data_IF_947616353585
#
_entry.id   IF_947616353585
#
_cell.length_a   1.000
_cell.length_b   1.000
_cell.length_c   1.000
_cell.angle_alpha   90.00
_cell.angle_beta   90.00
_cell.angle_gamma   90.00
#
_symmetry.space_group_name_H-M   'P 1'
#
loop_
_entity.id
_entity.type
_entity.pdbx_description
1 polymer ?
#
# COMPACT_ATOMS: atom_id res chain seq x y z
N UNK A 1 2.73 -1.66 10.77
CA UNK A 1 2.52 -2.97 10.81
C UNK A 1 0.60 -2.89 10.42
N UNK A 2 1.05 -4.59 9.87
CA UNK A 2 -0.63 -4.94 9.05
C UNK A 2 -1.08 -6.16 9.86
N UNK A 3 -1.87 -6.47 9.25
CA UNK A 3 -2.90 -7.98 9.54
C UNK A 3 -3.62 -8.11 11.16
N UNK A 4 -4.51 -8.38 10.98
CA UNK A 4 -5.59 -8.75 12.79
C UNK A 4 -6.20 -7.75 13.36
N UNK A 5 -5.29 -5.96 12.89
CA UNK A 5 -6.26 -5.27 13.47
C UNK A 5 -7.63 -4.79 13.25
N UNK A 6 -8.43 -5.46 14.43
CA UNK A 6 -9.76 -5.06 14.52
C UNK A 6 -10.80 -4.52 15.72
N UNK A 7 -9.70 -3.84 16.27
CA UNK A 7 -10.50 -3.13 17.51
C UNK A 7 -9.15 -1.74 17.44
N UNK A 8 -9.94 -0.98 18.02
CA UNK A 8 -9.13 0.52 18.09
C UNK A 8 -8.57 0.63 19.71
N UNK A 9 -8.46 -0.26 20.30
CA UNK A 9 -7.83 -0.22 21.56
C UNK A 9 -6.42 -0.82 20.91
N UNK A 10 -6.53 -1.86 19.74
CA UNK A 10 -5.29 -2.75 19.51
C UNK A 10 -4.11 -1.58 18.21
N UNK A 11 -5.10 -0.78 17.97
CA UNK A 11 -4.56 0.38 17.07
C UNK A 11 -3.99 1.23 17.89
N UNK A 12 -4.35 1.46 19.10
CA UNK A 12 -3.94 2.94 20.12
C UNK A 12 -2.43 2.25 20.42
N UNK A 13 -3.06 0.52 20.92
CA UNK A 13 -1.78 -0.24 21.41
C UNK A 13 -0.27 -0.15 20.97
N UNK A 14 -0.70 -0.80 19.59
CA UNK A 14 0.64 -0.85 18.92
C UNK A 14 1.32 1.09 18.11
N UNK A 15 0.74 1.59 18.67
CA UNK A 15 1.10 3.06 18.20
C UNK A 15 1.55 3.79 19.42
N UNK A 16 1.30 3.71 20.62
CA UNK A 16 1.48 3.47 21.68
C UNK A 16 3.22 3.26 22.17
N UNK A 17 3.32 1.60 21.68
CA UNK A 17 4.50 1.51 21.47
C UNK A 17 5.30 1.61 20.56
N UNK A 18 4.77 2.78 19.90
CA UNK A 18 6.10 3.36 18.88
C UNK A 18 6.07 2.96 17.50
N UNK A 19 4.97 2.09 16.86
CA UNK A 19 4.87 2.05 15.80
C UNK A 19 4.23 3.46 15.03
N UNK A 20 4.80 3.60 13.53
CA UNK A 20 4.73 4.29 12.94
C UNK A 20 3.49 4.45 12.63
N UNK A 21 3.20 3.63 11.71
CA UNK A 21 1.95 3.53 10.81
C UNK A 21 0.82 2.37 11.04
N UNK A 22 0.09 1.95 11.11
CA UNK A 22 -1.22 0.64 11.31
C UNK A 22 -1.27 0.70 9.88
N UNK A 23 -1.34 -0.83 9.31
CA UNK A 23 -2.26 -1.10 7.96
C UNK A 23 -3.93 -1.75 8.66
N UNK A 24 -4.89 -1.38 7.92
CA UNK A 24 -6.09 -1.95 7.23
C UNK A 24 -5.94 -2.72 6.28
N UNK A 25 -5.96 -3.68 6.38
CA UNK A 25 -6.04 -4.13 4.77
C UNK A 25 -7.85 -4.80 4.36
N UNK A 26 -8.32 -5.55 3.96
CA UNK A 26 -9.05 -5.80 2.96
C UNK A 26 -10.39 -5.64 4.28
N UNK A 27 -10.24 -5.67 5.60
CA UNK A 27 -11.37 -5.11 6.49
C UNK A 27 -11.61 -3.33 6.52
N UNK A 28 -10.85 -2.54 5.52
CA UNK A 28 -11.69 -1.46 4.76
C UNK A 28 -12.95 -1.67 4.29
N UNK A 29 -12.95 -2.71 3.56
CA UNK A 29 -14.28 -2.72 2.59
C UNK A 29 -14.79 -3.65 3.73
N UNK A 30 -14.88 -4.56 4.35
CA UNK A 30 -15.57 -5.46 5.58
C UNK A 30 -15.93 -5.03 6.69
N UNK A 31 -15.77 -3.78 6.81
CA UNK A 31 -15.96 -2.58 8.27
C UNK A 31 -15.53 -1.37 7.57
N UNK A 32 -16.01 -0.78 6.92
CA UNK A 32 -15.51 1.05 6.59
C UNK A 32 -15.64 1.36 7.55
N UNK A 33 -16.48 1.64 8.58
CA UNK A 33 -17.24 2.22 9.61
C UNK A 33 -15.74 2.16 10.36
N UNK A 34 -15.26 1.35 11.00
CA UNK A 34 -14.34 1.00 11.83
C UNK A 34 -13.12 1.85 10.69
N UNK A 35 -12.51 1.41 10.09
CA UNK A 35 -11.29 1.75 9.17
C UNK A 35 -11.56 3.40 9.07
N UNK A 36 -13.04 4.44 8.65
CA UNK A 36 -13.29 5.58 8.92
C UNK A 36 -12.71 6.25 10.26
N UNK A 37 -13.33 5.91 11.32
CA UNK A 37 -12.76 5.93 12.90
C UNK A 37 -11.52 5.71 13.35
N UNK A 38 -10.90 4.92 12.88
CA UNK A 38 -9.46 4.92 12.74
C UNK A 38 -8.41 5.82 12.70
N UNK A 39 -9.07 5.99 11.17
CA UNK A 39 -8.07 7.38 9.89
C UNK A 39 -8.72 8.21 11.06
N UNK A 40 -9.98 9.08 10.89
CA UNK A 40 -10.22 10.40 12.00
C UNK A 40 -9.43 10.04 13.12
N UNK A 41 -9.06 9.26 14.52
CA UNK A 41 -8.71 9.23 15.89
C UNK A 41 -7.61 9.02 15.25
N UNK A 42 -6.57 8.76 14.58
CA UNK A 42 -5.41 8.30 14.64
C UNK A 42 -5.09 9.18 13.27
N UNK A 43 -4.91 10.70 12.62
CA UNK A 43 -4.40 11.27 11.85
C UNK A 43 -3.25 10.53 11.32
N UNK A 44 -2.89 10.65 10.03
CA UNK A 44 -1.41 10.56 9.59
C UNK A 44 -0.61 9.06 9.86
N UNK A 45 -1.98 7.99 10.93
CA UNK A 45 -1.15 7.05 11.34
C UNK A 45 -1.56 5.96 10.96
N UNK A 46 -2.81 5.81 10.42
CA UNK A 46 -3.06 4.71 9.26
C UNK A 46 -3.57 4.49 7.80
N UNK A 47 -3.14 3.49 7.41
CA UNK A 47 -2.70 3.38 6.41
C UNK A 47 -3.95 2.43 5.74
N UNK A 48 -4.47 2.25 4.48
CA UNK A 48 -5.27 1.48 4.02
C UNK A 48 -4.64 0.23 3.25
N UNK A 49 -4.72 -0.70 2.93
CA UNK A 49 -4.59 -1.81 2.28
C UNK A 49 -5.74 -1.88 1.07
N UNK A 50 -5.19 -1.78 -0.14
CA UNK A 50 -6.33 -2.24 -0.96
C UNK A 50 -5.50 -3.47 -1.77
N UNK A 51 -6.21 -4.66 -1.28
CA UNK A 51 -5.50 -5.81 -2.25
C UNK A 51 -6.85 -6.32 -3.67
N UNK A 52 -6.21 -5.87 -5.19
CA UNK A 52 -7.05 -6.20 -5.77
C UNK A 52 -6.28 -7.18 -6.96
N UNK A 53 -7.34 -7.54 -7.88
CA UNK A 53 -7.01 -8.96 -8.48
C UNK A 53 -7.76 -7.88 -9.69
N UNK A 54 -7.65 -8.03 -11.64
CA UNK A 54 -8.07 -7.01 -12.80
C UNK A 54 -8.55 -5.95 -11.71
N UNK A 55 -8.00 -5.16 -10.81
CA UNK A 55 -8.58 -3.88 -10.99
C UNK A 55 -9.84 -3.63 -9.76
N UNK A 56 -10.27 -4.63 -9.19
CA UNK A 56 -11.27 -5.17 -8.51
C UNK A 56 -10.93 -5.99 -7.38
N UNK A 57 -11.56 -5.40 -6.14
CA UNK A 57 -11.07 -5.54 -4.90
C UNK A 57 -11.00 -6.91 -4.37
N UNK A 58 -10.20 -7.48 -3.87
CA UNK A 58 -10.47 -8.78 -3.34
C UNK A 58 -10.37 -9.01 -1.46
N UNK A 59 -11.34 -9.89 -1.20
CA UNK A 59 -11.69 -9.78 0.11
C UNK A 59 -11.63 -11.30 0.78
N UNK A 60 -11.18 -11.41 2.42
CA UNK A 60 -11.19 -13.03 2.68
C UNK A 60 -10.09 -13.65 2.24
N UNK A 61 -8.74 -12.94 2.54
CA UNK A 61 -7.73 -13.21 2.37
C UNK A 61 -7.54 -13.85 0.70
N UNK A 62 -7.99 -12.55 -0.15
CA UNK A 62 -8.16 -12.92 -1.53
C UNK A 62 -8.71 -13.91 -2.03
N UNK A 63 -9.57 -15.40 -1.33
CA UNK A 63 -10.47 -16.19 -1.87
C UNK A 63 -11.65 -15.28 -2.84
N UNK A 64 -11.91 -13.95 -2.17
CA UNK A 64 -12.83 -13.71 -3.01
C UNK A 64 -12.78 -12.38 -3.63
N UNK A 65 -13.29 -11.89 -4.67
CA UNK A 65 -13.31 -10.47 -5.51
C UNK A 65 -14.67 -9.89 -5.27
N UNK A 66 -14.64 -8.52 -4.97
CA UNK A 66 -15.71 -7.58 -5.47
C UNK A 66 -16.36 -7.16 -6.65
N UNK A 67 -17.34 -6.74 -6.86
CA UNK A 67 -17.64 -5.89 -7.75
C UNK A 67 -16.90 -4.47 -7.49
N UNK A 68 -16.61 -4.28 -6.21
CA UNK A 68 -15.78 -2.80 -5.91
C UNK A 68 -14.25 -2.68 -6.83
N UNK A 69 -14.80 -1.56 -7.54
CA UNK A 69 -13.03 -1.03 -7.89
C UNK A 69 -12.05 -0.59 -6.91
N UNK A 70 -10.57 -0.89 -6.83
CA UNK A 70 -10.11 -0.28 -6.04
C UNK A 70 -9.71 1.88 -6.26
N UNK A 71 -10.47 1.94 -7.11
CA UNK A 71 -10.61 3.49 -7.29
C UNK A 71 -12.14 4.29 -6.37
N UNK A 72 -13.06 2.87 -6.25
CA UNK A 72 -14.61 3.13 -5.46
C UNK A 72 -13.82 2.98 -4.12
N UNK A 73 -13.08 2.37 -3.93
CA UNK A 73 -12.66 1.91 -2.74
C UNK A 73 -11.77 3.06 -2.06
N UNK A 74 -10.92 3.86 -2.99
CA UNK A 74 -9.53 4.65 -2.40
C UNK A 74 -10.54 6.13 -2.29
N UNK A 75 -11.39 6.09 -3.31
CA UNK A 75 -12.31 7.93 -3.26
C UNK A 75 -13.29 7.27 -2.19
N UNK A 76 -13.71 6.19 -1.26
CA UNK A 76 -14.76 6.21 -0.40
C UNK A 76 -13.70 6.66 1.21
N UNK A 77 -12.77 6.94 0.87
CA UNK A 77 -11.99 6.92 1.89
C UNK A 77 -11.07 8.52 2.04
N UNK A 78 -11.28 9.14 0.92
CA UNK A 78 -10.29 10.66 0.94
C UNK A 78 -10.83 11.79 1.53
N UNK A 79 -11.82 11.69 2.12
CA UNK A 79 -12.87 12.58 3.30
C UNK A 79 -12.15 12.61 4.51
N UNK A 80 -11.82 11.23 5.12
CA UNK A 80 -11.07 10.25 6.30
C UNK A 80 -9.74 10.69 6.39
N UNK A 81 -8.88 10.93 4.88
CA UNK A 81 -7.23 11.61 5.02
C UNK A 81 -6.91 10.07 5.84
N UNK A 82 -6.43 8.91 5.12
CA UNK A 82 -5.94 8.21 5.49
C UNK A 82 -4.26 8.37 5.26
N UNK A 83 -3.11 8.01 5.83
CA UNK A 83 -2.03 7.90 5.71
C UNK A 83 -1.23 7.58 4.72
N UNK A 84 -1.63 6.70 3.65
CA UNK A 84 -1.58 6.22 2.92
C UNK A 84 -2.29 4.96 2.14
N UNK A 85 -2.44 4.71 0.73
CA UNK A 85 -3.17 3.70 0.15
C UNK A 85 -1.90 2.68 -0.40
N UNK A 86 -1.86 1.64 0.25
CA UNK A 86 -1.05 0.03 0.43
C UNK A 86 -2.02 -0.49 -1.49
N UNK A 87 -1.77 -0.42 -2.42
CA UNK A 87 -2.25 -0.58 -3.33
C UNK A 87 -1.22 -2.15 -3.92
N UNK A 88 -2.01 -3.26 -3.80
CA UNK A 88 -1.59 -4.41 -3.93
C UNK A 88 -1.97 -5.02 -5.39
N UNK A 89 -1.60 -5.37 -5.98
CA UNK A 89 -2.10 -6.24 -7.09
C UNK A 89 -1.63 -7.86 -6.88
N UNK A 90 -2.65 -8.33 -6.66
CA UNK A 90 -2.63 -10.08 -5.59
C UNK A 90 -2.07 -10.88 -6.98
N UNK A 91 -2.50 -11.22 -8.04
CA UNK A 91 -1.76 -11.35 -8.97
C UNK A 91 -0.53 -12.20 -9.26
N UNK A 92 0.38 -10.31 -9.34
CA UNK A 92 1.98 -10.03 -8.83
C UNK A 92 2.17 -10.56 -7.87
N UNK A 93 1.76 -10.50 -6.36
CA UNK A 93 2.40 -10.85 -5.16
C UNK A 93 2.70 -12.20 -4.94
N UNK A 94 3.95 -11.98 -4.95
CA UNK A 94 4.70 -13.44 -4.57
C UNK A 94 5.50 -14.45 -5.77
N UNK A 95 4.51 -13.81 -6.96
CA UNK A 95 5.20 -13.92 -8.02
C UNK A 95 6.50 -14.19 -8.72
N UNK A 96 6.95 -12.59 -8.41
CA UNK A 96 8.08 -12.20 -8.76
C UNK A 96 7.87 -12.19 -10.54
N UNK A 97 7.30 -11.55 -11.02
CA UNK A 97 6.77 -10.90 -12.65
C UNK A 97 6.97 -10.15 -12.93
N UNK A 98 7.19 -9.04 -11.55
CA UNK A 98 7.51 -7.90 -11.68
C UNK A 98 6.03 -6.85 -11.48
N UNK A 99 6.32 -5.35 -10.80
CA UNK A 99 4.53 -5.06 -10.35
C UNK A 99 4.07 -4.62 -11.28
N UNK A 100 2.85 -4.12 -11.25
CA UNK A 100 1.69 -3.49 -11.48
C UNK A 100 2.34 -1.96 -11.69
N UNK A 101 2.86 -1.17 -12.58
CA UNK A 101 3.27 0.14 -12.18
C UNK A 101 1.99 0.87 -12.97
N UNK A 102 1.52 0.83 -13.65
CA UNK A 102 0.79 1.74 -14.87
C UNK A 102 -0.77 1.61 -13.99
N UNK A 103 -0.77 0.51 -13.36
CA UNK A 103 -2.68 0.34 -12.16
C UNK A 103 -2.30 1.02 -11.13
N UNK A 104 -1.35 0.98 -10.30
CA UNK A 104 -0.68 1.77 -9.21
C UNK A 104 -1.17 3.58 -9.74
N UNK A 105 -0.05 3.98 -10.74
CA UNK A 105 0.03 5.21 -10.98
C UNK A 105 -1.39 5.74 -11.42
N UNK A 106 -1.69 5.30 -12.43
CA UNK A 106 -2.97 5.72 -12.39
C UNK A 106 -4.38 5.90 -10.39
N UNK A 107 -3.92 4.78 -10.25
CA UNK A 107 -4.77 5.00 -8.58
C UNK A 107 -4.06 6.39 -7.91
N UNK A 108 -2.61 6.16 -8.20
CA UNK A 108 -2.08 7.10 -7.40
C UNK A 108 -2.76 8.76 -7.97
N UNK A 109 -2.35 8.87 -9.42
CA UNK A 109 -2.87 9.82 -10.19
C UNK A 109 -4.62 10.68 -10.55
N UNK A 110 -4.92 9.80 -9.81
CA UNK A 110 -6.63 9.87 -9.10
C UNK A 110 -6.89 10.37 -7.87
N UNK A 111 -6.12 10.03 -6.85
CA UNK A 111 -6.40 10.43 -5.43
C UNK A 111 -5.37 11.15 -4.81
N UNK A 112 -5.55 11.91 -3.57
CA UNK A 112 -4.73 12.73 -2.97
C UNK A 112 -4.29 12.33 -2.18
N UNK A 113 -4.69 10.99 -1.65
CA UNK A 113 -4.20 10.02 -0.59
C UNK A 113 -2.91 9.53 -1.01
N UNK A 114 -1.62 9.29 -0.55
CA UNK A 114 -0.47 8.88 -0.82
C UNK A 114 -0.64 7.48 -1.47
N UNK A 115 -0.07 7.10 -1.95
CA UNK A 115 0.23 5.31 -2.49
C UNK A 115 1.57 4.80 -2.61
N UNK A 116 0.92 3.58 -1.99
CA UNK A 116 2.22 2.92 -1.82
C UNK A 116 1.95 1.59 -2.76
N UNK A 117 3.15 1.48 -3.93
CA UNK A 117 3.08 0.35 -4.88
C UNK A 117 2.97 -0.74 -3.91
N UNK A 118 2.69 -1.99 -3.86
CA UNK A 118 2.34 -3.78 -3.43
C UNK A 118 2.68 -4.19 -4.00
N UNK A 119 3.10 -5.68 -4.30
CA UNK A 119 3.37 -6.82 -4.94
C UNK A 119 4.30 -6.99 -6.34
N UNK A 120 4.83 -7.91 -6.52
CA UNK A 120 5.40 -8.46 -7.99
C UNK A 120 6.80 -7.86 -8.11
N UNK A 121 7.00 -6.83 -7.10
CA UNK A 121 8.77 -6.50 -7.43
C UNK A 121 9.35 -7.98 -7.02
N UNK A 122 10.28 -7.94 -8.30
CA UNK A 122 11.21 -9.21 -8.35
C UNK A 122 13.12 -8.75 -8.60
N UNK A 123 13.42 -7.71 -8.34
CA UNK A 123 14.72 -7.45 -8.42
C UNK A 123 14.89 -6.13 -8.73
N UNK A 124 16.34 -5.61 -8.52
CA UNK A 124 16.83 -4.35 -8.76
C UNK A 124 16.49 -3.64 -10.42
N UNK A 125 15.88 -4.04 -11.09
CA UNK A 125 15.44 -3.08 -12.29
C UNK A 125 13.80 -3.17 -11.90
N UNK A 126 13.12 -4.08 -11.42
CA UNK A 126 11.96 -3.26 -10.92
C UNK A 126 11.76 -2.15 -10.16
N UNK A 127 12.64 -1.75 -9.51
CA UNK A 127 12.90 -0.61 -8.49
C UNK A 127 13.50 0.76 -9.52
N UNK A 128 14.38 0.41 -10.69
CA UNK A 128 15.13 1.40 -11.10
C UNK A 128 13.28 1.80 -12.09
N UNK A 129 12.49 0.49 -12.42
CA UNK A 129 11.28 1.25 -13.61
C UNK A 129 10.43 2.33 -12.74
N UNK A 130 10.03 1.07 -10.91
CA UNK A 130 9.14 2.43 -10.28
C UNK A 130 9.66 3.35 -10.28
N UNK A 131 10.82 4.11 -9.82
CA UNK A 131 11.41 4.94 -10.16
C UNK A 131 11.54 5.63 -10.74
N UNK A 132 11.66 5.30 -12.07
CA UNK A 132 11.94 6.00 -13.41
C UNK A 132 10.03 6.75 -14.18
N UNK A 133 9.56 5.99 -13.59
CA UNK A 133 8.45 6.53 -14.26
C UNK A 133 7.06 6.82 -12.76
N UNK A 134 7.48 6.52 -11.42
CA UNK A 134 6.77 7.09 -9.83
C UNK A 134 7.38 8.08 -9.50
N UNK A 135 8.48 8.15 -9.71
CA UNK A 135 9.36 9.28 -8.63
C UNK A 135 8.10 10.56 -8.83
N UNK A 136 8.09 11.56 -7.32
CA UNK A 136 7.00 12.09 -7.55
C UNK A 136 5.43 11.70 -7.68
N UNK A 137 5.32 10.96 -7.68
CA UNK A 137 3.80 10.02 -7.86
C UNK A 137 3.58 9.20 -6.56
N UNK A 138 4.22 8.56 -6.71
CA UNK A 138 4.30 7.29 -5.61
C UNK A 138 4.84 7.36 -4.09
N UNK A 139 4.35 7.58 -3.06
CA UNK A 139 5.14 7.51 -1.34
C UNK A 139 6.10 6.41 -1.29
N UNK A 140 6.24 5.28 -1.54
CA UNK A 140 6.98 4.28 -1.67
C UNK A 140 6.43 2.98 -2.29
N UNK A 141 7.60 1.74 -2.22
CA UNK A 141 7.50 0.82 -2.42
C UNK A 141 7.57 -0.11 -1.50
N UNK A 142 6.83 -1.85 -1.38
CA UNK A 142 6.71 -2.77 -0.71
C UNK A 142 7.67 -3.80 -1.13
N UNK A 143 8.46 -4.11 -0.62
CA UNK A 143 9.57 -5.49 -1.24
C UNK A 143 9.02 -6.53 -0.23
N UNK A 144 8.69 -7.73 -0.74
CA UNK A 144 8.95 -8.80 0.29
C UNK A 144 9.44 -9.88 -0.24
N UNK A 145 9.01 -10.61 -1.42
CA UNK A 145 10.15 -12.40 -1.44
C UNK A 145 11.26 -11.90 -1.97
N UNK A 146 11.45 -10.81 -3.32
CA UNK A 146 12.95 -10.35 -3.73
C UNK A 146 13.34 -10.31 -2.78
N UNK A 147 13.58 -9.67 -1.67
CA UNK A 147 14.44 -9.26 -0.41
C UNK A 147 15.18 -10.84 0.27
N UNK A 148 13.68 -11.26 0.36
CA UNK A 148 14.04 -12.62 1.23
C UNK A 148 14.83 -13.46 0.08
N UNK A 149 14.61 -13.68 -0.79
CA UNK A 149 15.57 -14.61 -2.05
C UNK A 149 17.12 -13.74 -2.70
N UNK A 150 17.39 -12.89 -1.73
CA UNK A 150 18.58 -11.76 -1.95
C UNK A 150 18.85 -11.04 -3.30
N UNK A 151 17.57 -10.97 -4.00
CA UNK A 151 17.33 -10.35 -5.31
C UNK A 151 17.37 -8.67 -5.07
N UNK A 152 16.68 -8.33 -4.11
CA UNK A 152 16.98 -6.87 -3.90
C UNK A 152 18.19 -7.02 -2.99
N UNK A 153 18.87 -5.91 -3.01
CA UNK A 153 19.61 -5.44 -2.02
C UNK A 153 19.33 -3.91 -1.33
N UNK A 154 18.49 -4.19 -0.12
CA UNK A 154 17.92 -3.54 0.67
C UNK A 154 18.58 -1.81 0.77
N UNK A 155 19.86 -1.84 0.96
CA UNK A 155 20.48 -0.85 1.16
C UNK A 155 20.98 0.04 -0.29
N UNK A 156 21.07 -0.75 -1.21
CA UNK A 156 20.74 -0.03 -2.46
C UNK A 156 19.34 0.69 -3.37
N UNK A 157 18.59 -0.26 -2.59
CA UNK A 157 17.38 -0.07 -2.74
C UNK A 157 16.80 1.58 -2.02
N UNK A 158 17.24 1.22 -0.96
CA UNK A 158 16.75 2.96 -0.23
C UNK A 158 17.89 3.92 -0.96
N UNK A 159 19.06 3.84 -1.22
CA UNK A 159 19.68 4.95 -1.73
C UNK A 159 19.31 5.22 -3.52
N UNK A 160 18.76 4.25 -4.04
CA UNK A 160 18.24 4.60 -5.24
C UNK A 160 16.83 5.28 -4.93
N UNK A 161 15.93 4.72 -4.44
CA UNK A 161 14.45 5.33 -4.37
C UNK A 161 14.59 6.91 -3.40
N UNK A 162 15.70 7.22 -2.73
CA UNK A 162 15.54 8.39 -1.94
C UNK A 162 16.58 9.57 -2.67
N UNK A 163 16.76 9.33 -3.25
CA UNK A 163 18.07 9.86 -4.36
C UNK A 163 17.16 11.39 -4.80
N UNK A 164 15.78 11.69 -4.55
CA UNK A 164 15.36 12.88 -5.22
C UNK A 164 14.74 13.96 -4.17
N UNK A 165 14.79 13.35 -2.86
CA UNK A 165 14.58 14.21 -1.57
C UNK A 165 15.99 15.85 -1.10
N UNK A 166 16.63 15.50 -2.26
CA UNK A 166 17.26 16.44 -1.70
C UNK A 166 18.02 17.83 -2.81
N UNK A 167 17.15 17.22 -3.51
CA UNK A 167 17.04 18.40 -4.37
C UNK A 167 16.10 19.63 -4.43
N UNK A 168 15.03 19.37 -3.49
CA UNK A 168 13.60 20.50 -2.68
C UNK A 168 14.10 21.37 -1.87
#
# INVERSE_FOLDING_TARGET
>A
LGDGIRAMATVREWLERGVHRVIRGTAAVNDPDFARQACLAFPGRVALGIDARDGRVAVDGWADTTEMSAFEVAFAFEDVGPAAIIYTDIRRDGAMSGPNIDSTLALAGAVRTPVILSGGVSGMDDLHAIRAEGAGVLEGVICGRAIYEGRVNVKAAVSLLAADDDER
#
